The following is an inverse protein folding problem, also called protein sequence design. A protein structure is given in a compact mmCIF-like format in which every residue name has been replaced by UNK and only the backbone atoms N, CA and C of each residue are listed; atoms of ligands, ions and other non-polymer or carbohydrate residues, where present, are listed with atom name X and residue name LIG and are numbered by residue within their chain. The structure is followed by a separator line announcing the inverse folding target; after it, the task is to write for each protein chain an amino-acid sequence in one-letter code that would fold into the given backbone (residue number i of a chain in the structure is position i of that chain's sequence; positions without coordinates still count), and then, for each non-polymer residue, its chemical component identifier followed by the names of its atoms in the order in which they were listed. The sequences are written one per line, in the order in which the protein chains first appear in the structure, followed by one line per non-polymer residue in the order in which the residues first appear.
data_IF_219900067300
#
_entry.id   IF_219900067300
#
_cell.length_a   1.000
_cell.length_b   1.000
_cell.length_c   1.000
_cell.angle_alpha   90.00
_cell.angle_beta   90.00
_cell.angle_gamma   90.00
#
_symmetry.space_group_name_H-M   'P 1'
#
loop_
_entity.id
_entity.type
_entity.pdbx_description
1 polymer ?
#
# COMPACT_ATOMS: atom_id res chain seq x y z
N UNK A 1 55.65 71.06 -65.22
CA UNK A 1 54.59 71.31 -64.29
C UNK A 1 53.74 70.24 -64.18
N UNK A 2 53.51 69.92 -63.10
CA UNK A 2 52.16 68.93 -62.61
C UNK A 2 51.24 67.78 -63.75
N UNK A 3 51.54 66.74 -63.74
CA UNK A 3 51.04 65.82 -63.24
C UNK A 3 48.78 65.82 -63.55
N UNK A 4 48.87 64.61 -64.31
CA UNK A 4 47.66 63.74 -64.17
C UNK A 4 47.35 62.20 -65.30
N UNK A 5 47.82 61.49 -64.10
CA UNK A 5 48.09 59.72 -64.55
C UNK A 5 46.13 59.73 -63.94
N UNK A 6 45.79 59.06 -64.99
CA UNK A 6 44.37 58.85 -64.72
C UNK A 6 44.11 57.46 -64.80
N UNK A 7 44.08 56.79 -63.22
CA UNK A 7 44.23 55.16 -63.08
C UNK A 7 42.57 55.27 -62.64
N UNK A 8 42.23 54.74 -63.36
CA UNK A 8 40.99 53.42 -63.39
C UNK A 8 41.01 52.71 -62.34
N UNK A 9 40.60 52.83 -61.21
CA UNK A 9 40.41 51.64 -60.11
C UNK A 9 38.95 51.36 -60.74
N UNK A 10 39.30 49.77 -60.73
CA UNK A 10 38.28 48.67 -60.62
C UNK A 10 37.80 48.07 -59.57
N UNK A 11 36.47 48.54 -59.74
CA UNK A 11 35.51 48.00 -58.55
C UNK A 11 35.65 46.54 -57.66
N UNK A 12 36.51 45.67 -58.10
CA UNK A 12 36.82 44.13 -58.20
C UNK A 12 37.70 44.03 -56.71
N UNK A 13 38.51 45.26 -56.26
CA UNK A 13 39.56 44.98 -55.28
C UNK A 13 39.08 45.55 -53.86
N UNK A 14 37.57 46.05 -53.79
CA UNK A 14 37.40 46.05 -52.37
C UNK A 14 36.08 45.08 -52.13
N UNK A 15 36.18 43.62 -52.42
CA UNK A 15 35.98 42.84 -51.25
C UNK A 15 36.39 41.72 -50.98
N UNK A 16 37.43 41.72 -50.77
CA UNK A 16 37.96 40.34 -50.05
C UNK A 16 38.77 40.94 -48.78
N UNK A 17 37.85 41.37 -48.09
CA UNK A 17 37.98 41.50 -46.50
C UNK A 17 36.55 41.83 -45.75
N UNK A 18 35.79 40.84 -45.83
CA UNK A 18 34.97 40.75 -44.65
C UNK A 18 33.77 39.34 -45.01
N UNK A 19 34.74 38.33 -45.13
CA UNK A 19 33.98 36.65 -44.93
C UNK A 19 34.47 36.30 -43.45
N UNK A 20 34.18 36.88 -42.50
CA UNK A 20 34.42 36.14 -40.62
C UNK A 20 33.32 34.99 -41.46
N UNK A 21 34.24 33.91 -41.70
CA UNK A 21 33.38 32.42 -41.29
C UNK A 21 32.64 32.42 -39.91
N UNK A 22 31.56 32.26 -40.18
CA UNK A 22 30.77 32.07 -39.06
C UNK A 22 31.79 30.56 -38.31
N UNK A 23 32.08 30.23 -37.74
CA UNK A 23 32.69 28.53 -37.07
C UNK A 23 31.48 28.97 -35.87
N UNK A 24 30.49 28.05 -36.22
CA UNK A 24 29.80 27.55 -35.27
C UNK A 24 30.47 26.69 -34.64
N UNK A 25 31.22 27.03 -33.49
CA UNK A 25 31.62 26.13 -32.62
C UNK A 25 30.77 25.60 -31.96
N UNK A 26 29.83 24.05 -32.49
CA UNK A 26 29.56 22.86 -31.67
C UNK A 26 30.14 22.57 -30.84
N UNK A 27 30.24 23.07 -29.75
CA UNK A 27 30.74 22.60 -28.45
C UNK A 27 30.83 20.97 -28.38
N UNK A 28 31.56 20.42 -29.09
CA UNK A 28 31.62 18.73 -29.60
C UNK A 28 32.35 18.47 -27.84
N UNK A 29 31.86 17.76 -26.91
CA UNK A 29 32.02 17.21 -25.57
C UNK A 29 32.99 16.01 -26.40
N UNK A 30 34.47 15.44 -26.06
CA UNK A 30 34.78 14.37 -25.93
C UNK A 30 34.17 13.58 -25.47
N UNK A 31 34.12 12.37 -26.64
CA UNK A 31 33.26 11.19 -26.70
C UNK A 31 33.12 10.69 -25.11
N UNK A 32 34.39 9.97 -24.66
CA UNK A 32 34.28 10.12 -23.28
C UNK A 32 34.00 10.44 -22.23
N UNK A 33 33.70 11.99 -22.30
CA UNK A 33 33.25 12.95 -21.26
C UNK A 33 31.53 12.91 -21.40
N UNK A 34 31.11 12.49 -22.71
CA UNK A 34 29.72 12.41 -23.01
C UNK A 34 28.90 11.15 -22.61
N UNK A 35 30.10 10.53 -22.74
CA UNK A 35 29.25 8.79 -22.47
C UNK A 35 29.42 8.78 -20.88
N UNK A 36 30.48 9.52 -19.99
CA UNK A 36 30.52 9.40 -18.53
C UNK A 36 29.25 10.24 -17.80
N UNK A 37 29.28 11.18 -18.87
CA UNK A 37 27.95 12.18 -17.94
C UNK A 37 26.62 11.63 -18.11
N UNK A 38 26.02 10.85 -19.40
CA UNK A 38 25.15 10.16 -19.68
C UNK A 38 24.99 9.20 -18.92
N UNK A 39 26.19 8.24 -18.20
CA UNK A 39 25.88 7.58 -17.34
C UNK A 39 25.67 8.01 -15.87
N UNK A 40 26.42 9.02 -15.10
CA UNK A 40 25.90 9.45 -14.33
C UNK A 40 24.69 9.87 -14.33
N UNK A 41 24.60 10.45 -15.42
CA UNK A 41 22.88 11.34 -15.24
C UNK A 41 21.69 9.96 -15.42
N UNK A 42 22.30 8.77 -15.86
CA UNK A 42 21.57 7.47 -15.72
C UNK A 42 21.05 7.33 -14.43
N UNK A 43 22.82 7.07 -13.92
CA UNK A 43 22.23 6.72 -12.28
C UNK A 43 21.96 7.80 -11.65
N UNK A 44 21.88 8.26 -11.66
CA UNK A 44 21.48 9.59 -10.80
C UNK A 44 19.42 9.33 -10.87
N UNK A 45 19.31 9.65 -12.40
CA UNK A 45 18.08 9.49 -12.93
C UNK A 45 17.25 7.53 -12.21
N UNK A 46 18.21 6.59 -11.87
CA UNK A 46 17.38 5.18 -11.75
C UNK A 46 17.65 5.36 -10.29
N UNK A 47 18.43 6.44 -9.08
CA UNK A 47 18.25 6.55 -7.59
C UNK A 47 17.09 7.15 -7.72
N UNK A 48 17.06 8.50 -8.08
CA UNK A 48 15.69 8.93 -8.18
C UNK A 48 14.45 8.17 -8.46
N UNK A 49 14.29 7.07 -9.42
CA UNK A 49 13.66 6.92 -9.86
C UNK A 49 13.00 5.69 -8.80
N UNK A 50 13.94 5.33 -7.91
CA UNK A 50 14.23 4.09 -6.91
C UNK A 50 13.48 4.94 -5.58
N UNK A 51 13.92 5.94 -5.29
CA UNK A 51 13.80 6.70 -4.31
C UNK A 51 12.31 7.03 -4.42
N UNK A 52 11.35 7.43 -5.80
CA UNK A 52 10.49 8.02 -5.67
C UNK A 52 9.35 6.71 -5.86
N UNK A 53 9.88 5.83 -6.00
CA UNK A 53 9.03 4.33 -6.05
C UNK A 53 8.72 3.86 -4.39
N UNK A 54 9.62 4.23 -3.55
CA UNK A 54 9.49 3.32 -1.88
C UNK A 54 8.41 4.67 -1.25
N UNK A 55 7.74 3.64 -0.24
CA UNK A 55 6.92 4.58 0.25
C UNK A 55 7.91 5.18 1.38
N UNK A 56 7.40 6.47 1.94
CA UNK A 56 7.90 6.95 3.03
C UNK A 56 8.44 5.92 4.05
N UNK A 57 9.25 6.25 4.95
CA UNK A 57 9.22 5.78 6.04
C UNK A 57 7.99 5.41 7.15
N UNK A 58 7.68 4.55 7.56
CA UNK A 58 6.30 4.30 8.58
C UNK A 58 6.65 5.17 9.62
N UNK A 59 5.58 5.83 10.42
CA UNK A 59 5.75 6.66 11.64
C UNK A 59 5.83 6.05 12.99
N UNK A 60 6.62 5.86 13.30
CA UNK A 60 6.86 4.90 15.01
C UNK A 60 6.32 5.83 15.81
N UNK A 61 4.96 4.99 16.55
CA UNK A 61 3.87 4.94 17.55
C UNK A 61 4.65 5.79 18.89
N UNK A 62 4.75 6.98 19.26
CA UNK A 62 5.09 7.60 20.62
C UNK A 62 6.29 8.32 19.80
N UNK A 63 6.73 8.68 19.20
CA UNK A 63 7.14 9.62 18.28
C UNK A 63 6.86 11.25 17.49
N UNK A 64 7.62 12.23 17.87
CA UNK A 64 6.99 13.46 17.86
C UNK A 64 6.00 13.59 16.29
N UNK A 65 6.10 12.61 15.95
CA UNK A 65 5.48 12.58 14.29
C UNK A 65 4.29 11.86 13.91
N UNK A 66 4.71 10.84 15.00
CA UNK A 66 3.73 9.32 15.16
C UNK A 66 2.56 9.69 15.80
N UNK A 67 1.76 8.53 15.66
CA UNK A 67 0.56 7.85 16.36
C UNK A 67 0.59 8.16 18.00
N UNK A 68 -0.15 8.79 18.85
CA UNK A 68 0.13 8.74 20.20
C UNK A 68 -0.64 7.17 20.93
N UNK A 69 0.40 6.83 21.53
CA UNK A 69 0.07 5.17 22.35
C UNK A 69 -0.94 5.42 23.14
N UNK A 70 -2.24 5.41 22.87
CA UNK A 70 -3.55 5.16 23.68
C UNK A 70 -3.99 3.98 24.13
N UNK A 71 -3.78 2.28 22.97
CA UNK A 71 -3.97 1.22 23.01
C UNK A 71 -3.75 0.57 23.74
N UNK A 72 -4.21 -0.51 24.19
CA UNK A 72 -4.00 -1.80 24.63
C UNK A 72 -2.79 -2.43 23.71
N UNK A 73 -1.28 -3.00 23.66
CA UNK A 73 -0.55 -3.10 23.47
C UNK A 73 0.00 -4.28 23.73
N UNK A 74 0.24 -5.87 23.06
CA UNK A 74 1.39 -6.75 23.20
C UNK A 74 3.08 -6.42 22.46
N UNK A 75 3.97 -7.23 22.87
CA UNK A 75 5.07 -6.91 22.59
C UNK A 75 5.10 -7.87 21.72
N UNK A 76 5.67 -8.75 21.00
CA UNK A 76 5.90 -9.20 19.78
C UNK A 76 7.34 -9.86 20.43
N UNK A 77 8.15 -11.23 19.69
CA UNK A 77 9.34 -11.58 20.39
C UNK A 77 10.15 -10.74 19.60
N UNK A 78 10.16 -10.22 18.39
CA UNK A 78 11.26 -9.18 17.51
C UNK A 78 10.78 -7.80 17.98
N UNK A 79 10.51 -7.84 19.00
CA UNK A 79 10.70 -5.96 19.63
C UNK A 79 8.83 -5.30 19.48
N UNK A 80 8.61 -6.01 18.23
CA UNK A 80 6.96 -4.95 17.84
C UNK A 80 6.19 -5.24 18.57
N UNK A 81 5.03 -4.10 18.55
CA UNK A 81 4.32 -3.77 19.25
C UNK A 81 3.11 -4.15 18.23
N UNK A 82 1.90 -4.72 18.85
CA UNK A 82 0.49 -4.63 17.91
C UNK A 82 -0.61 -4.15 18.94
N UNK A 83 -1.16 -3.28 18.45
CA UNK A 83 -2.18 -2.79 19.30
C UNK A 83 -3.41 -3.34 18.69
N UNK A 84 -4.42 -3.69 20.06
CA UNK A 84 -5.43 -4.29 19.75
C UNK A 84 -6.37 -3.63 20.40
N UNK A 85 -7.71 -4.02 20.10
CA UNK A 85 -8.95 -3.90 21.09
C UNK A 85 -9.86 -5.33 21.17
N UNK A 86 -10.12 -5.91 22.65
CA UNK A 86 -11.28 -6.24 23.09
C UNK A 86 -12.70 -5.70 22.81
N UNK A 87 -13.28 -6.48 22.33
CA UNK A 87 -15.20 -6.73 22.02
C UNK A 87 -16.10 -7.73 22.96
N UNK A 88 -17.50 -7.11 22.85
CA UNK A 88 -18.20 -8.91 23.34
C UNK A 88 -18.07 -8.91 24.97
N UNK A 89 -18.19 -10.48 24.99
CA UNK A 89 -17.80 -10.92 26.71
C UNK A 89 -16.75 -10.70 26.97
N UNK A 90 -16.49 -11.17 28.44
CA UNK A 90 -15.16 -10.97 28.87
C UNK A 90 -14.67 -12.22 29.03
N UNK A 91 -12.81 -12.11 28.16
CA UNK A 91 -12.30 -13.88 27.64
C UNK A 91 -12.58 -15.03 28.71
N UNK A 92 -12.47 -14.98 29.64
CA UNK A 92 -12.96 -15.94 30.55
C UNK A 92 -14.39 -16.38 30.76
N UNK A 93 -15.30 -15.89 30.53
CA UNK A 93 -16.65 -16.43 30.36
C UNK A 93 -17.14 -16.64 28.91
N UNK A 94 -15.83 -16.57 27.74
CA UNK A 94 -16.24 -16.85 26.70
C UNK A 94 -16.00 -18.26 26.09
N UNK A 95 -17.11 -18.91 25.64
CA UNK A 95 -17.27 -19.67 24.48
C UNK A 95 -16.23 -20.08 23.40
N UNK A 96 -16.72 -19.18 23.09
CA UNK A 96 -15.66 -18.57 21.17
C UNK A 96 -14.96 -17.38 21.61
N UNK A 97 -13.71 -17.79 21.01
CA UNK A 97 -12.60 -16.56 20.55
C UNK A 97 -11.93 -16.94 19.50
N UNK A 98 -12.06 -14.89 18.95
CA UNK A 98 -12.41 -14.85 17.92
C UNK A 98 -11.49 -13.66 17.74
N UNK A 99 -10.21 -14.19 16.43
CA UNK A 99 -9.08 -13.24 16.01
C UNK A 99 -9.59 -12.28 15.19
N UNK A 100 -10.30 -11.02 14.88
CA UNK A 100 -10.77 -10.81 13.71
C UNK A 100 -9.65 -9.62 12.93
N UNK A 101 -9.56 -9.72 11.67
CA UNK A 101 -8.10 -9.37 10.90
C UNK A 101 -9.05 -8.44 10.12
N UNK A 102 -9.12 -6.60 10.03
CA UNK A 102 -9.54 -6.16 9.64
C UNK A 102 -8.95 -6.04 7.80
N UNK A 103 -10.00 -5.11 6.89
CA UNK A 103 -9.65 -4.93 5.48
C UNK A 103 -8.57 -3.71 5.35
N UNK A 104 -8.75 -2.85 4.49
CA UNK A 104 -7.94 -2.03 3.72
C UNK A 104 -8.59 -0.79 4.37
N UNK A 105 -7.92 0.26 4.49
CA UNK A 105 -8.76 1.62 5.40
C UNK A 105 -9.39 1.42 6.39
N UNK A 106 -9.11 0.27 7.11
CA UNK A 106 -9.45 -0.14 8.54
C UNK A 106 -8.34 -0.28 9.57
N UNK A 107 -9.20 -0.46 10.91
CA UNK A 107 -7.99 -0.77 11.90
C UNK A 107 -8.44 -1.36 12.91
N UNK A 108 -8.15 -1.66 14.15
CA UNK A 108 -9.03 -2.41 15.69
C UNK A 108 -10.31 -1.68 15.80
N UNK A 109 -10.45 -0.80 15.45
CA UNK A 109 -12.01 -0.02 15.67
C UNK A 109 -13.33 -0.93 14.81
N UNK A 110 -12.73 -1.21 13.92
CA UNK A 110 -13.29 -1.75 12.65
C UNK A 110 -14.07 -3.22 12.62
N UNK A 111 -14.09 -3.58 13.72
CA UNK A 111 -14.61 -5.21 13.77
C UNK A 111 -15.98 -5.27 13.58
N UNK A 112 -15.92 -5.13 12.29
CA UNK A 112 -17.71 -4.92 11.54
C UNK A 112 -18.61 -6.06 12.71
N UNK A 113 -17.93 -7.55 12.85
CA UNK A 113 -18.72 -8.07 13.43
C UNK A 113 -19.22 -7.89 14.73
N UNK A 114 -18.29 -7.43 15.49
CA UNK A 114 -18.56 -7.33 16.83
C UNK A 114 -19.32 -6.24 17.10
N UNK A 115 -19.40 -5.01 15.84
CA UNK A 115 -20.15 -3.92 15.89
C UNK A 115 -21.32 -3.82 15.59
N UNK A 116 -21.83 -5.18 14.81
CA UNK A 116 -23.10 -5.16 14.42
C UNK A 116 -23.81 -6.33 15.43
N UNK A 117 -23.56 -7.25 15.61
CA UNK A 117 -24.06 -8.47 16.69
C UNK A 117 -24.62 -7.84 17.76
N UNK A 118 -25.88 -7.73 17.96
CA UNK A 118 -27.04 -8.10 19.07
C UNK A 118 -25.93 -8.25 20.17
N UNK A 119 -26.19 -7.41 21.68
CA UNK A 119 -25.24 -8.09 22.86
C UNK A 119 -26.26 -9.23 23.55
N UNK A 120 -27.97 -9.82 23.07
CA UNK A 120 -27.87 -10.83 23.27
C UNK A 120 -27.96 -11.61 22.79
N UNK A 121 -27.42 -11.98 21.46
CA UNK A 121 -26.63 -13.12 20.80
C UNK A 121 -24.98 -13.25 21.00
N UNK A 122 -24.35 -12.41 21.37
CA UNK A 122 -22.85 -12.18 21.94
C UNK A 122 -22.78 -13.07 23.18
N UNK A 123 -23.65 -12.60 24.15
CA UNK A 123 -23.81 -13.15 25.45
C UNK A 123 -24.34 -14.93 25.55
N UNK A 124 -25.04 -14.84 24.80
CA UNK A 124 -26.14 -16.56 24.78
C UNK A 124 -24.98 -17.28 23.77
N UNK A 125 -24.42 -16.72 22.91
CA UNK A 125 -23.12 -17.71 22.40
C UNK A 125 -22.05 -17.23 23.22
N UNK A 126 -22.27 -16.61 24.12
CA UNK A 126 -20.46 -16.39 25.11
C UNK A 126 -19.01 -15.89 24.04
N UNK A 127 -19.78 -15.08 23.00
CA UNK A 127 -18.63 -15.06 22.36
C UNK A 127 -17.65 -13.48 23.07
N UNK A 128 -16.17 -14.03 22.51
CA UNK A 128 -15.20 -12.92 22.88
C UNK A 128 -14.53 -12.47 21.25
N UNK A 129 -14.49 -11.24 21.32
CA UNK A 129 -13.81 -10.84 19.79
C UNK A 129 -12.50 -10.21 20.05
N UNK A 130 -11.46 -10.07 19.56
CA UNK A 130 -10.41 -9.40 19.72
C UNK A 130 -10.09 -8.96 18.18
N UNK A 131 -9.79 -7.82 18.28
CA UNK A 131 -9.59 -7.06 16.81
C UNK A 131 -8.00 -6.20 16.99
N UNK A 132 -6.92 -6.18 15.78
CA UNK A 132 -6.26 -5.48 16.58
C UNK A 132 -5.58 -4.72 14.97
N UNK A 133 -4.57 -3.39 15.17
CA UNK A 133 -3.84 -2.85 14.25
C UNK A 133 -3.61 -4.09 13.39
N UNK A 134 -2.87 -4.45 11.98
CA UNK A 134 -2.21 -4.58 11.09
C UNK A 134 -0.60 -4.43 11.54
N UNK A 135 0.67 -4.60 10.83
CA UNK A 135 1.79 -4.31 11.17
C UNK A 135 2.11 -2.58 10.13
N UNK A 136 2.11 -1.65 10.87
CA UNK A 136 2.54 -0.38 10.24
C UNK A 136 0.44 0.58 10.35
N UNK A 137 -0.70 -0.32 10.43
CA UNK A 137 -1.94 0.35 10.51
C UNK A 137 -1.73 0.82 11.95
N UNK A 138 -2.94 1.67 12.53
CA UNK A 138 -2.97 2.36 13.66
C UNK A 138 -1.88 2.88 14.57
N UNK A 139 -2.22 1.95 15.80
CA UNK A 139 -1.00 2.12 16.86
C UNK A 139 0.02 0.78 17.23
N UNK A 140 -0.14 -0.28 15.92
CA UNK A 140 0.69 -0.77 15.74
C UNK A 140 2.41 -0.44 15.04
N UNK A 141 3.49 -0.99 15.35
CA UNK A 141 4.69 -1.23 15.03
C UNK A 141 4.70 -1.73 13.55
N UNK A 142 5.59 -1.04 12.42
CA UNK A 142 5.85 -1.24 11.16
C UNK A 142 6.25 -2.64 11.25
N UNK A 143 5.84 -3.75 10.08
CA UNK A 143 7.06 -4.89 10.05
C UNK A 143 7.46 -4.13 8.65
N UNK A 144 9.10 -3.88 8.48
CA UNK A 144 9.96 -3.54 7.38
C UNK A 144 10.15 -5.25 6.65
N UNK A 145 10.11 -6.32 7.08
CA UNK A 145 10.69 -7.82 7.07
C UNK A 145 9.37 -8.37 6.48
N UNK A 146 8.07 -7.91 6.77
CA UNK A 146 6.76 -8.64 6.39
C UNK A 146 6.86 -9.85 5.55
N UNK A 147 6.47 -10.86 5.91
CA UNK A 147 5.99 -11.48 5.09
C UNK A 147 4.37 -12.49 5.26
N UNK A 148 4.12 -13.53 4.43
CA UNK A 148 3.00 -14.05 4.75
C UNK A 148 3.41 -14.57 5.80
N UNK A 149 4.30 -15.32 6.45
CA UNK A 149 4.27 -15.97 7.36
C UNK A 149 4.68 -15.69 8.75
N UNK A 150 5.41 -14.04 8.52
CA UNK A 150 5.61 -13.08 10.06
C UNK A 150 4.07 -13.21 9.90
N UNK A 151 3.37 -12.41 9.88
CA UNK A 151 1.65 -11.81 9.92
C UNK A 151 0.89 -13.17 10.45
N UNK A 152 1.13 -14.59 9.68
CA UNK A 152 0.07 -15.41 10.69
C UNK A 152 1.13 -15.75 12.13
N UNK A 153 2.14 -15.55 12.07
CA UNK A 153 2.60 -15.95 13.48
C UNK A 153 3.08 -14.78 14.70
N UNK A 154 2.57 -13.46 14.46
CA UNK A 154 2.23 -12.63 14.68
C UNK A 154 0.96 -12.53 15.30
N UNK A 155 -0.11 -13.18 14.63
CA UNK A 155 -1.45 -13.59 15.11
C UNK A 155 -1.62 -14.95 16.20
N UNK A 156 -0.68 -15.95 16.32
CA UNK A 156 -0.39 -16.73 16.98
C UNK A 156 0.27 -16.38 18.22
N UNK A 157 1.14 -15.39 18.72
CA UNK A 157 1.51 -14.68 19.38
C UNK A 157 0.94 -13.63 20.09
N UNK A 158 -0.12 -13.01 19.23
CA UNK A 158 -1.29 -12.20 19.73
C UNK A 158 -2.17 -12.95 20.53
N UNK A 159 -2.52 -14.49 19.85
CA UNK A 159 -3.49 -15.68 20.80
C UNK A 159 -2.73 -15.50 21.90
N UNK A 160 -1.36 -16.42 21.91
CA UNK A 160 -0.32 -16.38 23.23
C UNK A 160 -0.70 -15.77 24.63
N UNK A 161 -0.49 -14.81 24.03
CA UNK A 161 0.22 -13.33 25.14
C UNK A 161 -1.56 -12.82 25.89
N UNK A 162 -2.48 -13.21 24.99
CA UNK A 162 -4.34 -12.99 25.32
C UNK A 162 -4.21 -14.35 26.27
N UNK A 163 -3.51 -14.94 26.02
CA UNK A 163 -4.27 -16.45 26.59
C UNK A 163 -5.51 -16.99 26.15
N UNK A 164 -5.83 -17.12 24.76
CA UNK A 164 -6.98 -17.34 24.09
C UNK A 164 -7.27 -18.72 23.91
N UNK A 165 -6.17 -19.70 24.11
CA UNK A 165 -5.67 -21.36 24.77
C UNK A 165 -4.69 -22.06 23.16
N UNK A 166 -5.44 -22.86 23.43
CA UNK A 166 -4.45 -23.82 22.34
C UNK A 166 -5.16 -23.61 20.51
N UNK A 167 -6.73 -23.43 20.85
CA UNK A 167 -6.74 -23.22 19.54
C UNK A 167 -7.99 -21.80 19.93
N UNK A 168 -8.19 -20.94 18.46
CA UNK A 168 -8.96 -20.16 18.61
C UNK A 168 -9.16 -19.82 16.69
N UNK A 169 -10.62 -18.96 16.92
CA UNK A 169 -11.37 -18.50 15.48
C UNK A 169 -10.54 -17.16 15.08
N UNK A 170 -10.22 -17.61 13.38
CA UNK A 170 -9.84 -16.15 12.82
C UNK A 170 -10.98 -15.76 12.06
N UNK A 171 -11.40 -14.66 12.12
CA UNK A 171 -12.18 -14.48 11.02
C UNK A 171 -11.62 -12.84 10.21
N UNK A 172 -11.20 -13.29 8.60
CA UNK A 172 -10.63 -12.39 7.54
C UNK A 172 -11.75 -11.46 7.14
N UNK A 173 -12.07 -9.98 7.20
CA UNK A 173 -12.88 -9.31 6.03
C UNK A 173 -11.86 -8.97 5.14
N UNK A 174 -12.66 -8.54 3.65
CA UNK A 174 -11.75 -8.19 2.95
C UNK A 174 -10.44 -8.59 2.59
N UNK A 175 -9.41 -7.54 2.46
CA UNK A 175 -8.34 -7.75 2.36
C UNK A 175 -7.53 -8.38 3.75
N UNK A 176 -8.30 -9.05 5.14
CA UNK A 176 -7.85 -9.30 6.24
C UNK A 176 -8.28 -10.75 5.90
N UNK A 177 -8.88 -11.63 4.75
CA UNK A 177 -9.07 -13.03 4.08
C UNK A 177 -7.86 -13.55 3.65
N UNK A 178 -6.76 -12.65 3.02
CA UNK A 178 -5.33 -12.98 2.88
C UNK A 178 -4.56 -13.48 3.85
N UNK A 179 -4.85 -12.64 4.93
CA UNK A 179 -3.95 -12.88 6.18
C UNK A 179 -4.44 -14.23 6.94
N UNK A 180 -5.90 -14.70 6.62
CA UNK A 180 -6.93 -15.45 7.10
C UNK A 180 -6.22 -16.80 7.13
N UNK A 181 -5.93 -16.55 5.18
CA UNK A 181 -5.44 -17.96 4.16
C UNK A 181 -4.18 -17.66 5.07
N UNK A 182 -2.94 -17.10 5.50
CA UNK A 182 -1.89 -17.13 5.56
C UNK A 182 -1.99 -17.90 7.07
N UNK A 183 -3.12 -17.77 8.01
CA UNK A 183 -3.18 -18.20 9.45
C UNK A 183 -3.19 -19.95 8.93
N UNK A 184 -4.22 -20.34 7.90
CA UNK A 184 -4.40 -21.49 7.06
C UNK A 184 -2.95 -22.69 6.89
N UNK A 185 -2.13 -21.62 6.10
CA UNK A 185 -0.97 -22.29 5.75
C UNK A 185 0.22 -22.71 6.68
N UNK A 186 0.49 -21.92 7.90
CA UNK A 186 1.24 -21.59 8.69
C UNK A 186 1.17 -21.68 9.89
N UNK A 187 -0.20 -21.72 10.36
CA UNK A 187 -1.05 -21.99 12.29
C UNK A 187 -1.68 -22.85 12.04
N UNK A 188 -2.25 -23.50 10.92
CA UNK A 188 -3.13 -24.44 11.28
C UNK A 188 -3.35 -25.18 12.92
N UNK A 189 -2.55 -25.47 13.31
CA UNK A 189 -2.56 -26.37 14.45
C UNK A 189 -3.25 -25.44 15.69
N UNK A 190 -3.18 -23.83 15.99
CA UNK A 190 -3.67 -22.66 16.33
C UNK A 190 -5.08 -22.90 16.07
N UNK A 191 -5.84 -23.20 14.70
CA UNK A 191 -7.18 -22.89 14.93
C UNK A 191 -8.11 -23.68 14.80
N UNK A 192 -9.32 -23.38 15.55
CA UNK A 192 -10.43 -24.00 15.67
C UNK A 192 -11.14 -23.64 14.67
N UNK A 193 -11.40 -22.80 13.33
CA UNK A 193 -11.96 -22.66 12.55
C UNK A 193 -11.06 -21.11 11.81
N UNK A 194 -11.85 -21.21 10.60
CA UNK A 194 -11.62 -19.90 9.95
C UNK A 194 -12.52 -19.70 8.80
N UNK A 195 -13.02 -17.93 9.39
CA UNK A 195 -14.28 -17.85 8.48
C UNK A 195 -13.43 -16.30 7.84
N UNK A 196 -14.08 -16.04 6.62
CA UNK A 196 -13.46 -15.47 4.98
C UNK A 196 -15.10 -14.55 5.03
N UNK A 197 -15.35 -13.25 5.40
CA UNK A 197 -16.10 -12.52 5.21
C UNK A 197 -15.76 -11.47 3.90
N UNK A 198 -16.51 -11.53 3.05
CA UNK A 198 -16.45 -11.00 1.83
C UNK A 198 -15.12 -10.61 1.18
N UNK A 199 -13.73 -11.85 0.90
CA UNK A 199 -12.52 -11.77 0.73
C UNK A 199 -12.16 -11.05 -0.40
N UNK A 200 -10.89 -10.42 -0.30
CA UNK A 200 -10.66 -10.28 -1.67
C UNK A 200 -9.80 -11.56 -2.63
N UNK A 201 -10.06 -11.63 -3.53
CA UNK A 201 -9.56 -12.40 -4.13
C UNK A 201 -8.08 -12.69 -5.39
N UNK A 202 -7.58 -13.79 -4.96
CA UNK A 202 -6.12 -13.84 -5.65
C UNK A 202 -6.42 -14.52 -7.05
N UNK A 203 -6.45 -13.39 -8.67
CA UNK A 203 -6.75 -14.29 -9.64
C UNK A 203 -5.83 -15.04 -10.33
N UNK A 204 -4.19 -14.89 -9.45
CA UNK A 204 -3.20 -16.29 -9.91
C UNK A 204 -3.08 -17.34 -9.06
N UNK A 205 -4.07 -17.51 -8.50
CA UNK A 205 -4.77 -19.02 -7.38
C UNK A 205 -3.87 -20.29 -8.22
N UNK A 206 -3.10 -20.66 -7.89
CA UNK A 206 -2.48 -21.67 -8.93
C UNK A 206 -3.79 -23.24 -9.35
N UNK A 207 -4.68 -23.46 -8.24
CA UNK A 207 -5.53 -24.36 -7.89
C UNK A 207 -7.05 -24.47 -8.58
N UNK A 208 -7.14 -22.14 -9.30
CA UNK A 208 -8.48 -22.19 -9.45
C UNK A 208 -8.39 -22.30 -10.80
N UNK A 209 -9.60 -22.99 -12.09
CA UNK A 209 -9.46 -23.00 -13.11
C UNK A 209 -8.78 -21.41 -13.95
N UNK A 210 -8.20 -21.06 -14.62
CA UNK A 210 -7.64 -20.29 -15.24
C UNK A 210 -8.35 -19.49 -16.19
N UNK A 211 -9.44 -20.18 -17.08
CA UNK A 211 -10.84 -19.44 -17.62
C UNK A 211 -11.23 -18.72 -16.41
N UNK A 212 -11.89 -19.34 -15.83
CA UNK A 212 -12.76 -18.75 -14.57
C UNK A 212 -12.05 -17.24 -13.91
N UNK A 213 -10.84 -17.14 -13.32
CA UNK A 213 -10.31 -16.49 -13.01
C UNK A 213 -10.05 -15.28 -14.03
N UNK A 214 -9.38 -15.74 -15.16
CA UNK A 214 -9.48 -14.44 -16.01
C UNK A 214 -10.86 -13.89 -16.60
N UNK A 215 -11.97 -14.59 -16.46
CA UNK A 215 -13.37 -14.12 -17.11
C UNK A 215 -13.48 -13.03 -15.56
N UNK A 216 -13.88 -13.55 -14.77
CA UNK A 216 -13.83 -12.98 -13.09
C UNK A 216 -12.66 -11.17 -13.69
N UNK A 217 -11.42 -11.86 -13.53
CA UNK A 217 -10.53 -10.88 -13.35
C UNK A 217 -11.14 -9.58 -14.40
N UNK A 218 -11.23 -9.76 -16.25
CA UNK A 218 -11.77 -9.29 -16.94
C UNK A 218 -13.07 -8.28 -16.84
N UNK A 219 -14.11 -8.67 -15.58
CA UNK A 219 -15.11 -8.19 -15.23
C UNK A 219 -14.86 -6.78 -14.15
N UNK A 220 -13.21 -6.63 -13.70
CA UNK A 220 -13.15 -5.55 -12.74
C UNK A 220 -12.31 -4.64 -14.00
N UNK A 221 -12.77 -3.26 -12.90
CA UNK A 221 -12.44 -2.24 -13.46
C UNK A 221 -11.01 -1.82 -14.03
N UNK A 222 -10.64 -0.81 -15.30
CA UNK A 222 -9.44 -1.43 -15.78
C UNK A 222 -8.61 -0.90 -14.96
N UNK A 223 -8.68 0.59 -14.28
CA UNK A 223 -7.43 0.97 -13.36
C UNK A 223 -7.18 -0.53 -12.16
N UNK A 224 -8.26 -0.55 -11.86
CA UNK A 224 -7.85 -2.48 -11.07
C UNK A 224 -7.03 -3.60 -11.67
N UNK A 225 -7.45 -3.87 -12.64
CA UNK A 225 -6.64 -4.53 -13.45
C UNK A 225 -5.80 -4.54 -13.27
N UNK A 226 -5.20 -3.21 -13.92
CA UNK A 226 -3.63 -2.29 -13.90
C UNK A 226 -2.90 -2.35 -12.38
N UNK A 227 -3.43 -2.23 -11.15
CA UNK A 227 -3.60 -1.87 -10.29
C UNK A 227 -2.66 -3.38 -9.59
N UNK A 228 -3.70 -4.63 -9.77
CA UNK A 228 -3.27 -5.79 -9.23
C UNK A 228 -2.06 -6.35 -10.47
N UNK A 229 -2.50 -6.19 -11.77
CA UNK A 229 -0.88 -6.31 -12.28
C UNK A 229 0.12 -5.81 -11.52
N UNK A 230 0.49 -4.94 -11.50
CA UNK A 230 1.50 -4.07 -10.55
C UNK A 230 1.68 -4.72 -9.68
N UNK A 231 1.06 -4.87 -8.59
CA UNK A 231 1.30 -5.92 -7.09
C UNK A 231 1.57 -6.94 -7.49
N UNK A 232 1.46 -7.86 -8.67
CA UNK A 232 1.53 -9.47 -8.78
C UNK A 232 2.57 -9.33 -9.35
N UNK A 233 3.21 -8.43 -10.70
CA UNK A 233 4.54 -8.71 -11.32
C UNK A 233 5.57 -8.21 -11.33
N UNK A 234 5.10 -6.97 -10.65
CA UNK A 234 5.99 -6.12 -9.82
C UNK A 234 5.85 -5.16 -8.82
N UNK A 235 5.66 -5.88 -7.40
CA UNK A 235 4.99 -5.46 -6.22
C UNK A 235 6.36 -4.13 -5.72
N UNK A 236 7.36 -4.44 -5.97
CA UNK A 236 7.86 -2.94 -5.54
C UNK A 236 7.42 -1.54 -6.10
N UNK A 237 6.84 -1.75 -7.12
CA UNK A 237 5.85 -0.45 -7.65
C UNK A 237 4.90 -0.51 -7.27
N UNK A 238 4.50 -0.97 -6.32
CA UNK A 238 2.85 -0.65 -5.76
C UNK A 238 2.38 0.42 -5.27
N UNK A 239 3.28 0.75 -4.63
CA UNK A 239 3.54 2.39 -3.88
C UNK A 239 3.27 3.14 -4.75
N UNK A 240 4.54 3.55 -5.74
CA UNK A 240 4.16 4.13 -7.03
C UNK A 240 3.23 4.39 -7.57
N UNK A 241 2.92 3.23 -8.27
CA UNK A 241 1.33 3.28 -9.03
C UNK A 241 0.46 3.99 -8.26
N UNK A 242 0.12 3.31 -7.22
CA UNK A 242 -1.50 4.02 -6.68
C UNK A 242 -0.97 5.46 -6.19
N UNK A 243 0.16 6.00 -6.13
CA UNK A 243 0.23 7.36 -5.66
C UNK A 243 0.63 8.60 -6.48
N UNK A 244 0.34 8.05 -7.96
CA UNK A 244 0.89 9.31 -9.21
C UNK A 244 -0.55 9.61 -9.33
N UNK A 245 -0.81 11.02 -9.92
CA UNK A 245 -1.83 11.66 -10.19
C UNK A 245 -2.10 11.63 -11.92
N UNK A 246 -1.33 11.10 -12.77
CA UNK A 246 -1.52 10.91 -13.91
C UNK A 246 -2.45 9.64 -14.75
N UNK A 247 -2.52 8.88 -13.46
CA UNK A 247 -3.62 7.81 -14.08
C UNK A 247 -4.27 7.36 -12.81
N UNK A 248 -5.36 6.31 -12.37
CA UNK A 248 -6.13 6.19 -11.84
C UNK A 248 -5.83 4.88 -10.70
N UNK A 249 -5.77 5.23 -9.63
CA UNK A 249 -5.36 4.29 -8.54
C UNK A 249 -6.03 3.21 -8.86
N UNK A 250 -6.04 2.44 -7.68
CA UNK A 250 -6.79 1.01 -6.88
C UNK A 250 -7.96 1.32 -6.60
N UNK A 251 -9.03 1.52 -6.76
CA UNK A 251 -10.17 1.97 -6.87
C UNK A 251 -11.16 1.80 -5.47
N UNK A 252 -10.41 0.62 -4.80
CA UNK A 252 -10.94 0.79 -3.54
C UNK A 252 -10.00 1.88 -2.18
N UNK A 253 -8.65 1.64 -2.13
CA UNK A 253 -8.06 2.46 -1.63
C UNK A 253 -8.01 3.81 -1.66
N UNK A 254 -8.85 4.25 -3.20
CA UNK A 254 -8.87 5.61 -3.59
C UNK A 254 -10.21 6.00 -3.09
N UNK A 255 -11.45 4.91 -2.85
CA UNK A 255 -12.79 5.28 -2.32
C UNK A 255 -13.82 5.68 -3.40
N UNK A 256 -13.81 5.18 -4.31
CA UNK A 256 -14.12 5.57 -5.72
C UNK A 256 -15.86 5.67 -5.40
N UNK A 257 -16.51 6.75 -5.92
CA UNK A 257 -17.73 5.75 -5.63
C UNK A 257 -18.45 5.26 -6.50
N UNK A 258 -17.90 5.28 -7.63
CA UNK A 258 -18.69 3.70 -8.11
C UNK A 258 -18.04 2.24 -8.02
N UNK A 259 -17.61 2.11 -6.74
CA UNK A 259 -17.92 0.99 -6.10
C UNK A 259 -18.66 0.36 -5.85
N UNK A 260 -20.00 1.53 -5.57
CA UNK A 260 -20.82 0.97 -4.87
C UNK A 260 -21.87 1.39 -6.26
N UNK A 261 -23.05 0.36 -5.81
CA UNK A 261 -24.45 0.85 -6.27
C UNK A 261 -24.91 2.13 -6.18
N UNK A 262 -26.43 2.47 -6.75
CA UNK A 262 -27.22 3.30 -5.84
C UNK A 262 -27.81 3.20 -4.71
N UNK A 263 -28.07 2.00 -4.58
CA UNK A 263 -28.82 1.75 -3.33
C UNK A 263 -27.32 1.41 -1.72
N UNK A 264 -26.56 1.53 -2.22
CA UNK A 264 -25.39 1.10 -1.43
C UNK A 264 -25.16 2.76 -1.05
N UNK A 265 -25.15 3.48 -2.01
CA UNK A 265 -24.76 4.97 -1.67
C UNK A 265 -26.02 5.67 -0.83
N UNK A 266 -26.79 5.40 -1.04
CA UNK A 266 -27.91 5.81 -0.24
C UNK A 266 -27.75 4.87 1.23
N UNK A 267 -27.22 4.09 1.72
CA UNK A 267 -27.13 3.42 3.15
C UNK A 267 -25.32 3.65 3.48
N UNK A 268 -24.43 3.77 2.98
CA UNK A 268 -23.15 4.12 3.36
C UNK A 268 -23.63 5.60 4.27
N UNK A 269 -24.25 6.34 3.63
CA UNK A 269 -24.16 8.02 4.86
C UNK A 269 -24.58 7.33 6.21
N UNK A 270 -25.59 6.38 6.06
CA UNK A 270 -26.05 5.69 7.46
C UNK A 270 -24.61 5.29 8.17
N UNK A 271 -24.20 4.14 7.61
CA UNK A 271 -23.26 3.50 7.78
C UNK A 271 -21.58 4.58 8.53
N UNK A 272 -21.18 5.14 7.22
CA UNK A 272 -19.74 6.18 7.89
C UNK A 272 -20.53 6.91 8.73
N UNK A 273 -21.66 7.17 9.40
CA UNK A 273 -22.15 8.36 10.63
C UNK A 273 -21.50 7.50 11.79
N UNK A 274 -21.44 6.55 11.99
CA UNK A 274 -20.58 5.71 13.25
C UNK A 274 -19.12 5.56 12.71
N UNK A 275 -18.66 5.82 11.73
CA UNK A 275 -17.25 6.24 12.74
C UNK A 275 -16.67 7.31 13.29
N UNK A 276 -15.98 6.82 13.76
CA UNK A 276 -15.21 7.67 15.20
C UNK A 276 -14.49 8.61 14.64
N UNK A 277 -13.64 9.48 15.55
CA UNK A 277 -12.42 10.40 15.48
C UNK A 277 -11.07 10.31 15.11
N UNK A 278 -11.06 8.58 14.76
CA UNK A 278 -9.91 8.06 14.24
C UNK A 278 -9.47 7.57 13.08
N UNK A 279 -10.86 8.37 12.25
CA UNK A 279 -9.82 8.28 10.74
C UNK A 279 -8.48 8.87 10.47
N UNK A 280 -8.03 9.88 11.14
CA UNK A 280 -6.65 10.34 11.28
C UNK A 280 -5.41 9.24 10.96
N UNK A 281 -5.58 8.45 12.26
CA UNK A 281 -4.84 7.28 12.24
C UNK A 281 -4.97 6.27 11.40
N UNK A 282 -5.57 5.99 10.25
CA UNK A 282 -5.85 5.07 9.67
C UNK A 282 -4.47 4.49 8.47
N UNK A 283 -4.37 5.77 8.45
CA UNK A 283 -3.58 5.78 6.99
C UNK A 283 -1.73 5.96 7.00
N UNK A 284 -1.29 4.95 7.86
CA UNK A 284 0.59 4.92 7.77
C UNK A 284 0.74 3.86 7.07
N UNK A 285 1.27 4.34 5.60
CA UNK A 285 1.90 3.23 5.06
C UNK A 285 1.87 1.63 4.77
N UNK A 286 0.80 1.04 5.28
CA UNK A 286 0.50 0.06 5.33
C UNK A 286 -0.18 -0.88 3.93
N UNK A 287 -0.48 0.17 3.28
CA UNK A 287 -1.63 0.12 2.41
C UNK A 287 -0.62 -0.28 0.63
N UNK A 288 0.53 0.35 0.79
CA UNK A 288 1.08 0.38 -0.05
C UNK A 288 2.40 -0.74 -0.17
N UNK A 289 2.68 -1.95 0.60
CA UNK A 289 4.00 -2.33 1.31
C UNK A 289 3.36 -3.93 1.15
#
# INVERSE_FOLDING_TARGET
MATGVNRKISAASARSHSRRANKSSSFQLPAGILRTTLAVLFIGFLAWAYQAAQPPPPKICGTPDGPPITAPRIKLRDGRHLAYKEHCVPKDEAKYKIIFVHGINSCRHDAVIANTLSPDIVKELGVYIVSFDRPGYGESDPDPNRTSKSIALDIEELADQLGLGSKFYVVGFSMGGQIAWNCLKYIPHRLAGVALLAPVVNYWWLDLPANLTAEVYSQTKLQDQWALRIAHYTPWLTYWWNTQRWFPSCSVPSHSPDNFSKQDRELLSKLLGHKGNYEVSIMLLGEYN
#
